data_IF_064507411720
#
_entry.id   IF_064507411720
#
_cell.length_a   1.000
_cell.length_b   1.000
_cell.length_c   1.000
_cell.angle_alpha   90.00
_cell.angle_beta   90.00
_cell.angle_gamma   90.00
#
_symmetry.space_group_name_H-M   'P 1'
#
loop_
_entity.id
_entity.type
_entity.pdbx_description
1 polymer ?
#
# COMPACT_ATOMS: atom_id res chain seq x y z
N UNK A 1 9.64 -0.90 -38.55
CA UNK A 1 7.65 -0.63 -38.13
C UNK A 1 7.39 -0.52 -37.11
N UNK A 2 6.51 0.46 -36.77
CA UNK A 2 6.31 1.35 -35.78
C UNK A 2 5.05 0.21 -34.94
N UNK A 3 5.42 -0.75 -34.06
CA UNK A 3 4.49 -0.94 -33.26
C UNK A 3 3.72 0.23 -32.40
N UNK A 4 2.73 0.50 -33.34
CA UNK A 4 1.75 1.24 -32.97
C UNK A 4 0.75 1.41 -31.42
N UNK A 5 1.43 0.92 -30.52
CA UNK A 5 0.00 0.38 -29.32
C UNK A 5 -0.04 2.18 -28.95
N UNK A 6 -1.79 1.99 -28.71
CA UNK A 6 -2.34 3.22 -27.70
C UNK A 6 -1.72 3.71 -27.06
N UNK A 7 -1.60 5.06 -26.53
CA UNK A 7 -0.68 5.57 -25.37
C UNK A 7 -0.98 5.32 -24.52
N UNK A 8 -0.41 4.39 -23.51
CA UNK A 8 -0.47 4.48 -21.98
C UNK A 8 -1.00 5.45 -21.10
N UNK A 9 -1.93 5.89 -20.26
CA UNK A 9 -1.96 7.34 -19.48
C UNK A 9 -1.08 7.84 -19.05
N UNK A 10 0.51 7.10 -18.47
CA UNK A 10 1.64 7.16 -18.14
C UNK A 10 2.90 8.15 -18.93
N UNK A 11 2.30 7.71 -20.74
CA UNK A 11 3.08 8.12 -21.69
C UNK A 11 2.35 9.50 -22.22
N UNK A 12 1.62 10.03 -21.92
CA UNK A 12 0.46 11.27 -22.09
C UNK A 12 1.66 12.22 -21.77
N UNK A 13 1.37 13.42 -22.60
CA UNK A 13 2.13 14.64 -22.16
C UNK A 13 0.96 15.69 -20.96
N UNK A 14 1.90 16.67 -20.31
CA UNK A 14 1.39 17.11 -19.19
C UNK A 14 1.57 18.65 -19.15
N UNK A 15 2.32 18.99 -19.99
CA UNK A 15 2.82 20.27 -20.35
C UNK A 15 2.81 20.69 -21.30
N UNK A 16 2.66 21.99 -21.54
CA UNK A 16 3.43 23.06 -22.92
C UNK A 16 4.85 22.35 -23.19
N UNK A 17 5.15 22.92 -24.53
CA UNK A 17 6.58 22.30 -25.13
C UNK A 17 7.17 23.47 -24.08
N UNK A 18 8.65 22.69 -23.31
CA UNK A 18 9.39 23.47 -22.89
C UNK A 18 10.83 23.44 -22.90
N UNK A 19 11.58 24.21 -22.49
CA UNK A 19 13.06 24.49 -22.33
C UNK A 19 13.33 23.43 -21.65
N UNK A 20 15.20 23.02 -21.54
CA UNK A 20 15.49 21.65 -20.80
C UNK A 20 15.75 22.69 -19.02
N UNK A 21 16.06 23.89 -19.53
CA UNK A 21 15.89 24.68 -17.84
C UNK A 21 14.26 24.43 -17.13
N UNK A 22 13.32 25.04 -17.83
CA UNK A 22 12.15 24.65 -17.25
C UNK A 22 11.90 23.36 -17.43
N UNK A 23 12.24 22.71 -17.79
CA UNK A 23 12.23 20.93 -17.22
C UNK A 23 12.31 20.51 -15.60
N UNK A 24 13.73 20.95 -15.39
CA UNK A 24 14.72 21.12 -14.43
C UNK A 24 14.10 21.77 -13.66
N UNK A 25 13.16 23.08 -13.58
CA UNK A 25 13.16 23.48 -12.67
C UNK A 25 11.33 23.04 -12.43
N UNK A 26 10.39 21.94 -12.81
CA UNK A 26 9.98 21.14 -12.73
C UNK A 26 9.72 20.25 -12.04
N UNK A 27 10.78 19.76 -11.89
CA UNK A 27 11.10 18.13 -11.31
C UNK A 27 12.02 18.37 -10.58
N UNK A 28 11.78 17.61 -9.65
CA UNK A 28 13.02 17.24 -8.44
C UNK A 28 13.98 16.04 -8.99
N UNK A 29 14.81 16.27 -9.75
CA UNK A 29 15.50 15.37 -10.09
C UNK A 29 16.87 14.57 -8.69
N UNK A 30 17.19 15.92 -8.18
CA UNK A 30 18.05 15.42 -6.68
C UNK A 30 17.55 14.10 -6.16
N UNK A 31 16.21 14.16 -5.84
CA UNK A 31 15.73 13.08 -5.61
C UNK A 31 15.58 11.84 -5.83
N UNK A 32 15.21 12.05 -7.24
CA UNK A 32 14.72 10.80 -8.39
C UNK A 32 16.24 10.00 -8.44
N UNK A 33 17.74 11.01 -8.35
CA UNK A 33 18.67 10.33 -8.25
C UNK A 33 19.21 9.75 -7.45
N UNK A 34 19.38 10.41 -5.76
CA UNK A 34 18.76 9.73 -5.04
C UNK A 34 17.83 8.25 -4.50
N UNK A 35 16.67 8.18 -4.74
CA UNK A 35 16.33 6.85 -5.16
C UNK A 35 16.80 5.77 -5.94
N UNK A 36 17.98 6.07 -6.78
CA UNK A 36 17.85 5.20 -7.74
C UNK A 36 19.71 5.18 -8.22
N UNK A 37 20.33 5.40 -6.92
CA UNK A 37 22.12 5.67 -6.11
C UNK A 37 22.35 5.90 -7.71
N UNK A 38 22.32 6.51 -8.55
CA UNK A 38 22.77 7.04 -9.80
C UNK A 38 23.08 8.62 -9.97
N UNK A 39 23.81 9.00 -10.13
CA UNK A 39 24.69 10.74 -10.04
C UNK A 39 23.86 11.29 -11.49
N UNK A 40 23.31 12.44 -11.77
CA UNK A 40 22.53 12.58 -12.51
C UNK A 40 23.78 13.42 -13.57
N UNK A 41 23.59 13.39 -14.97
CA UNK A 41 24.73 14.11 -15.80
C UNK A 41 24.70 15.51 -15.66
N UNK A 42 25.94 16.04 -15.61
CA UNK A 42 26.28 17.24 -15.67
C UNK A 42 25.95 18.02 -17.19
N UNK A 43 26.28 17.54 -18.10
CA UNK A 43 25.23 17.94 -19.39
C UNK A 43 24.23 18.10 -19.48
N UNK A 44 24.14 19.10 -19.73
CA UNK A 44 22.17 19.98 -20.65
C UNK A 44 21.34 18.70 -21.20
N UNK A 45 22.32 18.21 -22.37
CA UNK A 45 21.93 17.32 -23.12
C UNK A 45 21.93 16.07 -22.77
N UNK A 46 22.95 15.56 -21.89
CA UNK A 46 23.43 13.95 -21.91
C UNK A 46 22.15 14.12 -20.57
N UNK A 47 21.32 15.20 -20.09
CA UNK A 47 20.65 14.99 -18.50
C UNK A 47 19.03 14.73 -19.10
N UNK A 48 19.12 15.29 -20.31
CA UNK A 48 17.79 15.02 -21.07
C UNK A 48 17.04 13.69 -21.91
N UNK A 49 18.36 13.89 -22.39
CA UNK A 49 18.74 12.06 -23.13
C UNK A 49 18.37 11.31 -21.77
N UNK A 50 18.89 11.45 -20.30
CA UNK A 50 18.68 10.33 -19.46
C UNK A 50 17.13 10.46 -19.23
N UNK A 51 16.50 11.82 -19.34
CA UNK A 51 15.16 11.57 -18.69
C UNK A 51 13.96 11.23 -19.46
N UNK A 52 14.43 11.50 -21.32
CA UNK A 52 13.44 10.65 -22.07
C UNK A 52 14.02 8.90 -21.86
N UNK A 53 15.05 8.44 -21.24
CA UNK A 53 15.41 6.88 -21.04
C UNK A 53 14.79 6.31 -19.70
N UNK A 54 14.56 7.70 -18.88
CA UNK A 54 13.57 7.46 -17.67
C UNK A 54 12.18 7.82 -17.86
N UNK A 55 11.48 7.94 -19.52
CA UNK A 55 10.34 7.73 -19.50
C UNK A 55 9.57 9.26 -18.82
N UNK A 56 10.27 10.09 -18.60
CA UNK A 56 10.25 11.37 -18.12
C UNK A 56 10.08 12.47 -19.15
N UNK A 57 10.17 12.96 -19.76
CA UNK A 57 9.90 13.81 -21.23
C UNK A 57 9.88 12.83 -22.41
N UNK A 58 9.24 13.61 -23.68
CA UNK A 58 9.24 13.55 -25.00
C UNK A 58 10.11 14.33 -25.50
N UNK A 59 11.02 14.49 -26.51
CA UNK A 59 11.73 15.50 -26.87
C UNK A 59 11.16 16.01 -28.28
N UNK A 60 10.73 17.75 -28.81
CA UNK A 60 10.04 17.64 -29.83
C UNK A 60 10.74 18.73 -30.24
N UNK A 61 11.11 18.77 -31.61
CA UNK A 61 12.19 19.89 -32.08
C UNK A 61 13.36 20.39 -30.90
N UNK A 62 13.32 21.53 -30.63
CA UNK A 62 14.44 21.92 -29.59
C UNK A 62 13.73 22.01 -28.13
N UNK A 63 12.67 21.44 -28.04
CA UNK A 63 12.14 21.77 -26.51
C UNK A 63 12.01 20.24 -25.54
N UNK A 64 11.00 20.15 -24.63
CA UNK A 64 10.17 19.03 -24.05
C UNK A 64 8.89 19.15 -23.82
N UNK A 65 8.74 17.54 -24.01
CA UNK A 65 7.05 17.71 -23.21
C UNK A 65 7.50 16.71 -21.63
N UNK A 66 7.02 16.97 -20.47
CA UNK A 66 6.96 16.22 -19.49
C UNK A 66 5.50 15.47 -19.70
N UNK A 67 5.94 14.28 -18.94
CA UNK A 67 4.85 13.17 -19.19
C UNK A 67 4.15 13.01 -18.23
N UNK A 68 2.85 12.28 -18.11
CA UNK A 68 2.32 12.31 -16.86
C UNK A 68 2.93 11.27 -15.85
N UNK A 69 3.93 10.14 -16.33
CA UNK A 69 4.79 9.52 -15.11
C UNK A 69 5.85 10.70 -15.02
N UNK A 70 6.59 11.57 -15.41
CA UNK A 70 7.42 12.34 -15.14
C UNK A 70 6.73 13.46 -14.11
N UNK A 71 5.92 13.93 -14.65
CA UNK A 71 5.22 15.06 -13.56
C UNK A 71 4.29 14.19 -12.42
N UNK A 72 4.29 12.97 -12.29
CA UNK A 72 2.93 12.13 -10.79
C UNK A 72 4.38 12.03 -10.09
N UNK A 73 5.19 11.03 -10.51
CA UNK A 73 6.19 10.52 -9.88
C UNK A 73 7.56 11.53 -9.67
N UNK A 74 7.67 12.99 -10.35
CA UNK A 74 9.26 13.79 -9.84
C UNK A 74 8.89 15.77 -9.77
N UNK A 75 7.05 15.47 -10.02
CA UNK A 75 6.99 16.87 -9.73
C UNK A 75 7.79 17.42 -8.38
N UNK A 76 8.41 18.91 -8.39
CA UNK A 76 7.91 19.96 -7.38
C UNK A 76 6.89 20.12 -6.79
N UNK A 77 6.00 20.20 -7.16
CA UNK A 77 4.98 21.20 -7.62
C UNK A 77 3.53 20.76 -8.41
N UNK A 78 3.38 19.57 -8.01
CA UNK A 78 2.02 18.50 -8.95
C UNK A 78 0.96 20.05 -8.79
N UNK A 79 1.07 20.98 -8.22
CA UNK A 79 -0.20 21.60 -8.75
C UNK A 79 0.00 22.54 -10.16
N UNK A 80 1.26 22.78 -10.52
CA UNK A 80 1.71 23.15 -11.71
C UNK A 80 1.04 22.79 -13.10
N UNK A 81 1.00 21.21 -12.54
CA UNK A 81 0.50 20.20 -13.74
C UNK A 81 -0.62 20.14 -13.79
N UNK A 82 -2.00 20.97 -14.53
CA UNK A 82 -3.36 20.74 -14.74
C UNK A 82 -4.23 19.77 -14.41
N UNK A 83 -3.56 18.49 -15.24
CA UNK A 83 -4.05 17.71 -15.28
C UNK A 83 -3.98 16.54 -14.31
N UNK A 84 -2.61 16.47 -13.55
CA UNK A 84 -2.05 15.46 -12.27
C UNK A 84 -2.70 16.36 -11.29
N UNK A 85 -2.96 17.68 -11.03
CA UNK A 85 -3.33 18.41 -9.50
C UNK A 85 -4.15 17.62 -8.69
N UNK A 86 -5.72 16.65 -9.30
CA UNK A 86 -6.77 16.44 -8.80
C UNK A 86 -6.49 14.78 -8.13
N UNK A 87 -4.85 14.57 -9.07
CA UNK A 87 -4.36 13.09 -8.44
C UNK A 87 -3.64 12.95 -7.37
N UNK A 88 -3.50 14.44 -6.68
CA UNK A 88 -2.68 14.49 -5.53
C UNK A 88 -3.05 13.81 -4.31
N UNK A 89 -2.37 13.14 -3.08
CA UNK A 89 -2.92 12.62 -2.24
C UNK A 89 -3.28 13.26 -1.09
N UNK A 90 -4.16 13.12 -0.60
CA UNK A 90 -5.17 13.48 0.22
C UNK A 90 -4.91 12.79 2.02
N UNK A 91 -4.37 13.55 2.87
CA UNK A 91 -4.72 12.86 4.84
C UNK A 91 -5.35 13.72 5.30
N UNK A 92 -6.78 13.47 5.78
CA UNK A 92 -7.79 13.70 6.43
C UNK A 92 -7.73 13.27 7.63
N UNK A 93 -7.54 13.87 8.52
CA UNK A 93 -7.87 13.52 9.67
C UNK A 93 -9.47 13.38 10.66
N UNK A 94 -10.01 12.91 11.31
CA UNK A 94 -11.36 13.08 11.89
C UNK A 94 -10.88 13.13 13.32
N UNK A 95 -11.67 13.55 14.28
CA UNK A 95 -11.97 13.08 15.56
C UNK A 95 -13.07 12.19 15.90
N UNK A 96 -12.64 11.01 16.70
CA UNK A 96 -13.91 9.92 16.97
C UNK A 96 -13.46 9.13 15.67
N UNK A 97 -14.41 8.36 15.29
CA UNK A 97 -14.53 7.20 14.56
C UNK A 97 -15.90 7.13 13.30
N UNK A 98 -16.01 8.49 13.11
CA UNK A 98 -16.49 8.89 11.70
C UNK A 98 -16.36 10.48 10.92
N UNK A 99 -17.14 10.46 10.03
CA UNK A 99 -16.93 11.96 9.23
C UNK A 99 -16.65 13.49 9.65
N UNK A 100 -17.27 13.73 11.17
CA UNK A 100 -18.30 14.28 11.25
C UNK A 100 -17.22 15.60 12.22
N UNK A 101 -16.72 15.28 12.82
CA UNK A 101 -15.51 16.22 13.41
C UNK A 101 -14.23 15.75 12.70
N UNK A 102 -13.77 17.10 11.39
CA UNK A 102 -12.76 17.10 10.53
C UNK A 102 -11.77 17.84 11.70
N UNK A 103 -10.46 17.46 11.84
CA UNK A 103 -9.30 18.07 12.55
C UNK A 103 -8.55 18.81 11.60
N UNK A 104 -7.73 18.08 10.59
CA UNK A 104 -7.35 18.68 9.47
C UNK A 104 -7.22 17.87 8.61
N UNK A 105 -6.83 18.67 7.09
CA UNK A 105 -6.32 17.95 5.49
C UNK A 105 -5.46 18.34 4.92
N UNK A 106 -4.46 17.59 4.89
CA UNK A 106 -3.26 17.96 4.18
C UNK A 106 -3.30 17.71 2.38
N UNK A 107 -3.48 18.21 1.76
CA UNK A 107 -2.78 17.89 0.43
C UNK A 107 -1.69 17.69 -0.29
N UNK A 108 -0.95 16.54 -0.39
CA UNK A 108 0.56 16.00 -0.96
C UNK A 108 0.47 17.24 -2.35
N UNK A 109 1.92 18.16 -1.91
CA UNK A 109 2.23 18.79 -3.15
C UNK A 109 3.17 18.22 -4.52
N UNK A 110 3.61 17.50 -3.63
CA UNK A 110 4.80 16.77 -4.26
C UNK A 110 4.97 15.79 -5.06
N UNK A 111 5.13 14.96 -6.36
CA UNK A 111 5.41 14.19 -7.14
C UNK A 111 5.66 13.21 -5.83
N UNK A 112 4.78 11.68 -6.62
CA UNK A 112 4.33 10.85 -6.11
C UNK A 112 5.69 10.04 -5.11
N UNK A 113 6.95 9.89 -6.09
CA UNK A 113 8.20 9.20 -5.64
C UNK A 113 9.09 10.25 -4.65
N UNK A 114 8.68 11.57 -5.00
CA UNK A 114 9.76 12.48 -4.63
C UNK A 114 8.86 12.55 -2.84
N UNK A 115 7.82 12.76 -2.85
CA UNK A 115 6.83 12.79 -1.21
C UNK A 115 7.01 11.50 -1.03
N UNK A 116 6.98 10.51 -1.33
CA UNK A 116 7.11 9.42 -0.63
C UNK A 116 7.11 9.28 0.70
N UNK A 117 8.64 8.96 1.16
CA UNK A 117 9.27 9.14 2.10
C UNK A 117 9.32 10.59 3.76
N UNK A 118 8.70 11.69 2.74
CA UNK A 118 8.09 13.15 3.72
C UNK A 118 6.78 12.70 3.93
N UNK A 119 5.55 12.01 2.96
CA UNK A 119 4.11 11.10 3.40
C UNK A 119 4.57 10.65 4.76
N UNK A 120 5.16 9.20 4.48
CA UNK A 120 5.56 8.26 6.12
C UNK A 120 5.99 9.25 6.85
N UNK A 121 6.58 9.76 6.75
CA UNK A 121 7.48 10.28 8.64
C UNK A 121 5.91 11.42 8.36
N UNK A 122 5.38 12.08 7.81
CA UNK A 122 4.31 12.96 7.98
C UNK A 122 3.14 11.81 8.83
N UNK A 123 2.72 11.04 8.49
CA UNK A 123 1.87 9.97 9.08
C UNK A 123 2.70 9.43 10.34
N UNK A 124 3.86 8.87 10.38
CA UNK A 124 4.13 8.55 11.50
C UNK A 124 4.34 9.51 12.55
N UNK A 125 3.96 10.85 12.24
CA UNK A 125 4.27 12.18 13.65
C UNK A 125 2.75 11.93 13.88
N UNK A 126 1.50 11.65 13.10
CA UNK A 126 0.74 12.07 13.52
C UNK A 126 -0.45 11.28 14.07
N UNK A 127 -0.41 10.31 13.53
CA UNK A 127 -0.75 8.37 14.41
C UNK A 127 -0.54 8.51 15.79
N UNK A 128 -1.07 7.85 16.16
CA UNK A 128 -1.12 7.40 17.65
C UNK A 128 0.21 6.87 18.48
N UNK A 129 0.91 7.04 18.97
CA UNK A 129 1.95 6.69 19.85
C UNK A 129 1.82 5.46 21.26
N UNK A 130 3.41 4.33 21.40
CA UNK A 130 3.04 3.98 22.39
C UNK A 130 4.59 4.31 23.26
N UNK A 131 4.53 4.68 24.53
CA UNK A 131 5.58 4.70 24.97
C UNK A 131 6.32 3.42 24.85
N UNK A 132 7.27 3.29 24.91
CA UNK A 132 8.06 1.67 25.06
C UNK A 132 9.34 1.89 25.48
N UNK A 133 10.15 1.41 26.48
CA UNK A 133 11.16 1.27 27.18
C UNK A 133 12.33 0.24 26.01
N UNK A 134 12.95 0.72 25.35
CA UNK A 134 14.11 0.03 24.82
C UNK A 134 15.51 0.31 25.21
N UNK A 135 15.67 -0.31 25.87
CA UNK A 135 17.63 -0.40 26.04
C UNK A 135 17.62 0.67 27.21
N UNK A 136 16.97 0.72 28.18
CA UNK A 136 16.83 1.63 29.33
C UNK A 136 16.22 3.00 28.69
N UNK A 137 15.98 3.67 27.52
CA UNK A 137 15.23 4.58 27.01
C UNK A 137 14.17 4.80 26.43
N UNK A 138 13.12 5.99 26.89
CA UNK A 138 11.35 5.65 26.41
C UNK A 138 11.86 6.31 24.94
N UNK A 139 11.32 5.20 24.16
CA UNK A 139 10.85 5.67 22.87
C UNK A 139 9.28 5.73 22.61
N UNK A 140 9.02 6.47 21.73
CA UNK A 140 7.76 6.72 21.08
C UNK A 140 7.89 5.62 19.97
N UNK A 141 6.63 4.68 19.86
CA UNK A 141 6.48 3.54 18.44
C UNK A 141 5.22 3.74 18.22
N UNK A 142 5.07 4.03 17.01
CA UNK A 142 3.74 4.34 16.10
C UNK A 142 3.20 2.99 16.57
N UNK A 143 1.27 3.49 16.90
CA UNK A 143 0.19 2.36 16.65
C UNK A 143 0.65 1.47 16.04
N UNK A 144 0.43 1.91 14.46
CA UNK A 144 0.99 1.04 13.14
C UNK A 144 1.89 1.15 12.70
N UNK A 145 2.40 -0.29 12.05
CA UNK A 145 3.94 -0.67 11.54
C UNK A 145 4.03 -0.10 10.45
N UNK A 146 5.31 0.69 10.63
CA UNK A 146 5.62 1.51 9.52
C UNK A 146 5.93 0.78 7.79
N UNK A 147 5.99 -0.58 8.50
CA UNK A 147 6.31 -1.24 6.75
C UNK A 147 4.90 -1.38 5.86
N UNK A 148 4.01 -1.61 7.19
CA UNK A 148 2.54 -2.09 6.68
C UNK A 148 2.49 -0.49 6.36
N UNK A 149 2.31 0.82 7.02
CA UNK A 149 2.22 2.16 6.02
C UNK A 149 2.93 2.06 4.65
N UNK A 150 3.95 2.10 4.74
CA UNK A 150 4.38 2.11 3.52
C UNK A 150 4.74 1.29 2.12
N UNK A 151 4.15 -0.48 2.16
CA UNK A 151 2.94 -1.34 1.76
C UNK A 151 2.39 -0.44 1.11
N UNK A 152 1.16 -0.07 1.95
CA UNK A 152 0.11 -0.15 1.40
C UNK A 152 -0.11 1.94 0.89
N UNK A 153 0.13 2.62 0.94
CA UNK A 153 1.12 4.07 0.40
C UNK A 153 1.36 3.80 -0.83
N UNK A 154 2.66 2.82 -0.92
CA UNK A 154 3.16 2.35 -2.35
C UNK A 154 1.75 1.74 -3.54
N UNK A 155 1.23 0.95 -2.60
CA UNK A 155 -0.08 0.18 -3.90
C UNK A 155 -1.25 1.21 -3.47
N UNK A 156 -1.18 2.03 -2.59
CA UNK A 156 -2.27 3.15 -3.02
C UNK A 156 -2.09 3.84 -4.62
N UNK A 157 -0.93 4.47 -4.08
CA UNK A 157 0.06 5.42 -5.18
C UNK A 157 0.32 4.43 -6.66
N UNK A 158 0.34 3.59 -6.76
CA UNK A 158 0.46 2.95 -7.70
C UNK A 158 -0.55 2.02 -8.72
N UNK A 159 -1.63 1.30 -7.79
CA UNK A 159 -3.26 0.77 -8.34
C UNK A 159 -4.39 1.43 -8.44
N UNK A 160 -4.20 2.81 -8.35
CA UNK A 160 -5.19 3.51 -8.59
C UNK A 160 -5.76 3.69 -10.08
N UNK A 161 -6.75 4.03 -10.46
CA UNK A 161 -7.32 4.12 -11.65
C UNK A 161 -7.33 5.65 -12.06
N UNK A 162 -6.12 6.26 -12.87
CA UNK A 162 -5.40 7.52 -13.58
C UNK A 162 -6.86 8.01 -14.67
N UNK A 163 -7.62 6.74 -14.73
CA UNK A 163 -8.52 7.60 -15.40
C UNK A 163 -9.92 8.11 -15.12
N UNK A 164 -10.40 7.77 -13.47
CA UNK A 164 -11.02 8.66 -12.36
C UNK A 164 -10.95 9.89 -12.36
N UNK A 165 -11.25 11.07 -13.06
CA UNK A 165 -11.44 12.24 -12.55
C UNK A 165 -12.26 12.43 -11.43
N UNK A 166 -11.52 14.03 -10.93
CA UNK A 166 -11.82 14.95 -9.89
C UNK A 166 -11.83 13.62 -8.24
N UNK A 167 -11.12 12.64 -7.99
CA UNK A 167 -10.56 11.58 -7.37
C UNK A 167 -9.34 11.61 -7.15
N UNK A 168 -8.41 11.12 -6.15
CA UNK A 168 -7.08 11.02 -6.20
C UNK A 168 -7.18 10.19 -4.62
N UNK A 169 -5.94 9.14 -4.65
CA UNK A 169 -5.56 8.54 -3.40
C UNK A 169 -6.29 9.54 -1.96
N UNK A 170 -6.87 8.81 -1.11
CA UNK A 170 -7.11 9.33 0.25
C UNK A 170 -6.84 8.42 1.40
N UNK A 171 -6.04 9.06 2.02
CA UNK A 171 -5.75 8.89 3.55
C UNK A 171 -6.36 9.19 4.78
N UNK A 172 -7.32 8.69 5.41
CA UNK A 172 -8.51 8.75 6.63
C UNK A 172 -7.74 8.17 8.08
N UNK A 173 -7.36 9.26 9.03
CA UNK A 173 -7.15 8.41 10.37
C UNK A 173 -8.37 9.35 11.10
N UNK A 174 -8.98 7.90 11.89
CA UNK A 174 -9.81 8.32 12.94
C UNK A 174 -9.36 7.76 14.29
N UNK A 175 -9.74 7.81 15.28
CA UNK A 175 -9.57 7.07 16.69
C UNK A 175 -9.24 5.78 16.59
N UNK A 176 -9.57 4.98 16.03
CA UNK A 176 -9.48 3.71 16.43
C UNK A 176 -9.15 3.62 15.14
N UNK A 177 -8.74 3.81 13.61
CA UNK A 177 -8.52 3.16 12.51
C UNK A 177 -7.33 4.04 11.68
N UNK A 178 -6.90 3.57 10.77
CA UNK A 178 -6.78 4.26 9.47
C UNK A 178 -7.16 3.63 8.45
N UNK A 179 -7.69 4.30 7.21
CA UNK A 179 -7.97 3.24 5.82
C UNK A 179 -7.05 4.76 4.71
N UNK A 180 -6.91 3.49 3.62
CA UNK A 180 -6.55 3.95 2.16
C UNK A 180 -7.09 3.49 0.99
N UNK A 181 -7.50 4.60 0.62
CA UNK A 181 -8.63 4.72 -0.48
C UNK A 181 -8.80 4.69 -1.55
N UNK A 182 -8.41 4.20 -2.37
CA UNK A 182 -8.10 4.10 -4.33
C UNK A 182 -9.35 4.59 -5.24
N UNK A 183 -9.26 5.89 -6.04
CA UNK A 183 -10.66 5.64 -7.04
C UNK A 183 -10.36 4.52 -7.80
N UNK A 184 -11.35 4.17 -8.34
CA UNK A 184 -11.48 2.77 -9.34
C UNK A 184 -11.39 1.39 -8.69
N UNK A 185 -12.24 0.40 -9.11
CA UNK A 185 -12.24 -0.84 -8.67
C UNK A 185 -11.03 -1.66 -8.45
N UNK A 186 -11.32 -2.84 -7.66
CA UNK A 186 -10.39 -4.44 -8.30
C UNK A 186 -10.12 -4.25 -9.26
N UNK A 187 -8.87 -4.78 -10.36
CA UNK A 187 -8.78 -5.32 -11.59
C UNK A 187 -10.06 -6.77 -11.42
N UNK A 188 -10.50 -7.06 -12.69
CA UNK A 188 -11.28 -7.85 -12.94
C UNK A 188 -10.79 -8.92 -12.70
N UNK A 189 -9.42 -9.46 -12.62
CA UNK A 189 -8.35 -11.12 -12.53
C UNK A 189 -8.36 -10.62 -11.39
N UNK A 190 -8.20 -9.85 -10.51
CA UNK A 190 -8.49 -9.73 -9.12
C UNK A 190 -9.80 -10.38 -8.14
N UNK A 191 -9.24 -11.25 -7.43
CA UNK A 191 -10.59 -11.31 -6.29
C UNK A 191 -9.99 -11.15 -4.57
N UNK A 192 -10.78 -10.62 -4.07
CA UNK A 192 -11.04 -9.47 -2.87
C UNK A 192 -10.55 -10.64 -1.70
N UNK A 193 -10.93 -11.77 -1.63
CA UNK A 193 -10.61 -12.67 -0.60
C UNK A 193 -9.07 -13.51 -1.48
N UNK A 194 -8.52 -13.44 -2.41
CA UNK A 194 -7.08 -13.62 -3.05
C UNK A 194 -6.29 -12.42 -2.98
N UNK A 195 -6.61 -11.70 -2.29
CA UNK A 195 -5.36 -10.51 -2.65
C UNK A 195 -3.70 -10.66 -1.71
N UNK A 196 -3.91 -11.46 -1.04
CA UNK A 196 -2.74 -11.93 -0.28
C UNK A 196 -2.17 -12.87 -0.88
N UNK A 197 -0.96 -12.67 -1.14
CA UNK A 197 -0.20 -13.45 -1.96
C UNK A 197 -0.95 -13.58 -4.03
N UNK A 198 -1.45 -12.66 -4.13
CA UNK A 198 -1.92 -12.78 -6.09
C UNK A 198 -0.35 -12.42 -6.20
N UNK A 199 -0.83 -12.67 -7.91
CA UNK A 199 0.28 -12.29 -8.70
C UNK A 199 -0.10 -10.58 -9.00
N UNK A 200 1.19 -10.85 -8.78
CA UNK A 200 1.74 -8.84 -9.47
C UNK A 200 0.34 -8.64 -10.63
N UNK A 201 -0.10 -7.71 -10.24
CA UNK A 201 -0.98 -6.85 -11.47
C UNK A 201 -0.25 -5.55 -11.25
N UNK A 202 -0.59 -4.82 -12.37
CA UNK A 202 -0.61 -2.92 -11.85
C UNK A 202 -1.53 -2.52 -12.99
N UNK A 203 -2.45 -1.34 -13.19
CA UNK A 203 -3.00 -0.65 -13.92
C UNK A 203 -1.79 0.02 -14.75
N UNK A 204 -1.18 0.65 -13.60
CA UNK A 204 0.23 1.35 -14.36
C UNK A 204 1.23 0.55 -13.93
N UNK A 205 1.82 -0.34 -15.04
CA UNK A 205 2.99 -0.73 -15.27
C UNK A 205 4.00 -0.27 -15.47
N UNK A 206 4.32 1.14 -15.93
CA UNK A 206 5.24 2.10 -15.95
C UNK A 206 5.85 2.41 -14.59
N UNK A 207 4.30 3.20 -13.94
CA UNK A 207 4.88 3.26 -12.40
C UNK A 207 4.88 2.58 -11.49
N UNK A 208 4.49 1.28 -11.35
CA UNK A 208 5.12 0.12 -10.94
C UNK A 208 6.14 -0.09 -10.81
N UNK A 209 6.84 -0.66 -12.52
CA UNK A 209 8.55 -0.58 -12.72
C UNK A 209 9.19 0.30 -12.36
N UNK A 210 8.87 1.78 -12.19
CA UNK A 210 9.64 2.28 -12.23
C UNK A 210 9.99 2.77 -10.46
N UNK A 211 8.67 2.24 -9.76
CA UNK A 211 9.02 2.61 -8.55
C UNK A 211 9.76 1.43 -7.80
N UNK A 212 10.01 0.37 -8.44
CA UNK A 212 10.73 -0.61 -7.83
C UNK A 212 12.16 -0.34 -7.71
N UNK A 213 12.50 0.28 -9.16
CA UNK A 213 13.67 0.55 -9.68
C UNK A 213 13.95 1.69 -8.81
N UNK A 214 13.15 2.56 -8.06
CA UNK A 214 13.26 3.88 -6.75
C UNK A 214 13.02 3.20 -5.54
N UNK A 215 13.12 1.48 -5.60
CA UNK A 215 12.74 1.29 -4.33
C UNK A 215 11.97 1.63 -2.83
N UNK A 216 11.04 1.82 -3.99
CA UNK A 216 9.47 2.57 -3.40
C UNK A 216 8.70 1.31 -2.60
N UNK A 217 8.57 -0.07 -4.21
CA UNK A 217 8.36 -0.72 -3.69
C UNK A 217 8.45 -2.49 -4.12
N UNK A 218 8.56 -3.28 -3.62
CA UNK A 218 9.14 -4.71 -4.11
C UNK A 218 7.94 -5.42 -5.23
N UNK A 219 9.20 -6.15 -5.61
CA UNK A 219 9.17 -6.73 -6.89
C UNK A 219 8.21 -8.26 -6.65
N UNK A 220 8.01 -8.62 -5.85
CA UNK A 220 7.63 -10.15 -5.52
C UNK A 220 5.98 -10.31 -5.25
N UNK A 221 5.11 -9.60 -5.24
CA UNK A 221 4.03 -9.51 -5.11
C UNK A 221 3.63 -9.93 -3.24
N UNK A 222 4.57 -9.64 -2.81
CA UNK A 222 4.68 -10.16 -1.26
C UNK A 222 4.21 -8.54 -0.30
N UNK A 223 3.88 -7.41 -0.86
CA UNK A 223 3.41 -6.24 -0.28
C UNK A 223 2.39 -6.60 0.89
N UNK A 224 1.07 -7.12 0.07
CA UNK A 224 -0.16 -7.23 1.41
C UNK A 224 0.33 -8.90 2.59
N UNK A 225 1.45 -10.13 1.96
CA UNK A 225 1.55 -10.46 3.03
C UNK A 225 2.46 -10.19 4.46
N UNK A 226 3.45 -8.88 3.57
CA UNK A 226 4.21 -8.17 4.70
C UNK A 226 3.02 -7.52 5.96
N UNK A 227 2.44 -6.49 4.83
CA UNK A 227 1.15 -5.84 5.80
C UNK A 227 0.41 -6.70 6.87
N UNK A 228 0.21 -8.15 6.22
CA UNK A 228 -0.55 -8.94 7.44
C UNK A 228 0.35 -9.54 8.46
N UNK A 229 1.61 -9.68 8.08
CA UNK A 229 2.34 -10.23 9.03
C UNK A 229 2.71 -9.21 10.17
N UNK A 230 2.42 -8.11 9.64
CA UNK A 230 3.37 -6.70 10.67
C UNK A 230 1.81 -6.47 11.23
N UNK A 231 0.46 -6.83 10.95
CA UNK A 231 -0.46 -6.58 11.74
C UNK A 231 -0.55 -7.80 12.63
N UNK A 232 -0.44 -8.84 12.48
CA UNK A 232 -0.46 -10.14 13.66
C UNK A 232 0.61 -10.20 14.86
N UNK A 233 2.07 -9.17 14.27
CA UNK A 233 3.13 -9.17 15.17
C UNK A 233 2.71 -8.29 15.81
N UNK A 234 2.12 -6.67 15.65
CA UNK A 234 1.38 -5.57 16.46
C UNK A 234 0.16 -6.21 17.01
N UNK A 235 -0.51 -7.82 17.10
CA UNK A 235 -1.66 -7.94 17.77
C UNK A 235 -2.91 -7.15 17.13
N UNK A 236 -2.60 -7.04 16.09
CA UNK A 236 -3.59 -5.60 15.30
C UNK A 236 -4.83 -6.77 14.70
N UNK A 237 -6.29 -6.18 14.65
CA UNK A 237 -7.21 -6.84 14.37
C UNK A 237 -6.79 -7.23 12.44
N UNK A 238 -7.59 -8.23 11.93
CA UNK A 238 -7.05 -8.87 10.43
C UNK A 238 -7.44 -7.24 9.31
N UNK A 239 -6.51 -6.93 8.48
CA UNK A 239 -6.58 -6.04 6.97
C UNK A 239 -7.82 -6.20 6.79
N UNK A 240 -8.71 -4.69 6.79
CA UNK A 240 -9.79 -4.71 5.73
C UNK A 240 -9.61 -4.74 4.82
N UNK A 241 -10.46 -5.07 3.86
CA UNK A 241 -10.70 -5.12 2.34
C UNK A 241 -11.26 -4.59 1.89
N UNK A 242 -12.29 -3.51 1.46
CA UNK A 242 -13.66 -3.20 1.29
C UNK A 242 -14.07 -2.37 -0.39
N UNK A 243 -14.10 -3.22 -1.36
CA UNK A 243 -14.45 -2.61 -2.06
C UNK A 243 -15.80 -1.33 -1.98
N UNK A 244 -15.49 -0.83 -3.01
CA UNK A 244 -16.45 0.88 -2.58
C UNK A 244 -17.45 0.81 -4.56
N UNK A 245 -18.13 1.52 -4.51
CA UNK A 245 -18.69 1.67 -6.10
C UNK A 245 -18.23 2.03 -6.84
N UNK A 246 -17.27 2.96 -6.50
CA UNK A 246 -15.86 3.64 -7.26
C UNK A 246 -14.81 3.46 -7.06
N UNK A 247 -14.65 2.79 -6.30
CA UNK A 247 -13.42 2.48 -4.90
C UNK A 247 -12.51 1.59 -4.38
N UNK A 248 -11.26 1.42 -3.82
CA UNK A 248 -11.51 0.05 -3.05
C UNK A 248 -10.41 0.66 -1.77
N UNK A 249 -10.88 0.45 -0.68
CA UNK A 249 -10.56 0.88 0.70
C UNK A 249 -10.12 -0.53 1.07
N UNK A 250 -8.74 -0.12 2.25
CA UNK A 250 -7.85 -0.96 2.93
C UNK A 250 -7.85 -0.66 4.38
N UNK A 251 -7.86 -1.00 5.15
CA UNK A 251 -8.21 -0.63 6.12
C UNK A 251 -7.18 -1.69 7.68
N UNK A 252 -6.94 -0.71 8.16
CA UNK A 252 -5.30 -0.88 9.82
C UNK A 252 -6.47 -0.38 10.64
N UNK A 253 -6.93 -1.44 11.62
CA UNK A 253 -7.49 -0.89 13.16
C UNK A 253 -6.53 -1.05 13.58
N UNK A 254 -6.80 0.07 14.88
CA UNK A 254 -5.61 0.21 16.38
C UNK A 254 -5.27 -1.19 16.88
N UNK A 255 -4.43 -1.89 17.66
CA UNK A 255 -4.06 -2.82 17.96
C UNK A 255 -5.05 -2.82 19.45
N UNK A 256 -5.61 -4.06 19.77
CA UNK A 256 -7.19 -4.33 20.41
C UNK A 256 -6.62 -6.12 20.66
N UNK A 257 -6.90 -6.66 22.27
CA UNK A 257 -6.39 -7.62 23.00
C UNK A 257 -7.88 -8.64 21.94
N UNK A 258 -7.72 -10.33 22.04
CA UNK A 258 -8.51 -11.39 21.19
C UNK A 258 -10.01 -10.88 21.66
N UNK A 259 -10.06 -10.88 23.33
CA UNK A 259 -11.33 -10.81 23.84
C UNK A 259 -12.37 -9.47 23.30
N UNK A 260 -11.51 -8.42 22.90
CA UNK A 260 -11.95 -6.99 22.50
C UNK A 260 -12.44 -6.96 20.67
N UNK A 261 -11.94 -8.05 19.99
CA UNK A 261 -12.40 -8.50 18.67
C UNK A 261 -13.95 -8.81 18.34
N UNK A 262 -14.60 -8.22 17.21
CA UNK A 262 -15.52 -9.22 17.06
C UNK A 262 -15.53 -10.18 16.48
N UNK A 263 -16.45 -11.51 16.59
CA UNK A 263 -16.29 -12.48 16.14
C UNK A 263 -16.35 -12.61 14.87
N UNK A 264 -16.34 -12.04 14.05
CA UNK A 264 -16.16 -11.75 12.34
C UNK A 264 -15.04 -11.66 11.86
N UNK A 265 -14.21 -10.64 12.79
CA UNK A 265 -12.89 -10.25 12.68
C UNK A 265 -12.00 -11.54 13.19
N UNK A 266 -12.15 -12.16 13.97
CA UNK A 266 -11.40 -13.15 15.01
C UNK A 266 -11.33 -14.38 13.76
N UNK A 267 -12.46 -14.43 12.73
CA UNK A 267 -12.61 -15.37 11.76
C UNK A 267 -12.09 -14.89 10.34
N UNK A 268 -11.79 -13.52 10.53
CA UNK A 268 -11.12 -13.33 8.86
C UNK A 268 -9.12 -12.92 9.49
N UNK A 269 -9.11 -13.22 10.44
CA UNK A 269 -7.55 -12.88 11.35
C UNK A 269 -7.21 -14.41 10.84
N UNK A 270 -7.97 -15.16 11.59
CA UNK A 270 -7.95 -16.68 11.35
C UNK A 270 -7.66 -17.26 9.75
N UNK A 271 -8.36 -16.89 9.07
CA UNK A 271 -8.25 -16.89 7.87
C UNK A 271 -6.94 -16.65 6.61
N UNK A 272 -6.52 -14.93 6.95
CA UNK A 272 -5.23 -14.55 6.79
C UNK A 272 -4.05 -14.85 7.61
N UNK A 273 -4.24 -15.35 9.07
CA UNK A 273 -3.43 -16.44 9.34
C UNK A 273 -3.03 -17.21 8.74
N UNK A 274 -4.27 -18.03 8.28
CA UNK A 274 -3.76 -19.40 7.43
C UNK A 274 -3.27 -19.53 5.80
N UNK A 275 -3.33 -17.95 5.32
CA UNK A 275 -2.62 -17.72 4.03
C UNK A 275 -1.19 -17.17 4.10
N UNK A 276 -0.61 -16.75 5.59
CA UNK A 276 0.55 -16.67 5.95
C UNK A 276 1.15 -17.83 6.02
N UNK A 277 0.83 -18.69 6.63
CA UNK A 277 1.30 -20.14 6.87
C UNK A 277 1.38 -20.99 5.96
N UNK A 278 0.64 -21.26 4.72
CA UNK A 278 0.16 -21.71 3.61
C UNK A 278 1.76 -21.13 2.95
N UNK A 279 1.29 -19.72 2.15
CA UNK A 279 2.72 -19.25 1.56
C UNK A 279 4.51 -19.78 2.25
N UNK A 280 3.94 -19.72 3.59
CA UNK A 280 5.47 -19.95 4.13
C UNK A 280 5.57 -21.63 4.34
N UNK A 281 4.79 -22.43 3.64
CA UNK A 281 4.87 -23.86 3.66
C UNK A 281 4.87 -24.28 4.87
N UNK A 282 3.84 -23.99 5.49
CA UNK A 282 3.21 -24.47 6.72
C UNK A 282 1.80 -24.51 6.82
N UNK A 283 1.66 -24.86 7.78
CA UNK A 283 0.06 -24.95 8.37
C UNK A 283 -0.71 -24.20 9.45
N UNK A 284 -2.27 -24.45 9.18
CA UNK A 284 -2.47 -22.96 10.70
C UNK A 284 -2.71 -24.30 11.43
N UNK A 285 -2.32 -24.06 12.37
CA UNK A 285 -2.75 -25.36 13.73
C UNK A 285 -3.42 -24.20 14.71
N UNK A 286 -4.05 -24.83 15.92
CA UNK A 286 -4.03 -24.59 17.37
C UNK A 286 -2.76 -23.25 18.12
N UNK A 287 -1.81 -24.26 18.05
CA UNK A 287 -0.50 -23.62 18.37
C UNK A 287 0.09 -21.98 17.90
N UNK A 288 -0.34 -22.20 16.34
CA UNK A 288 -0.25 -20.87 15.68
C UNK A 288 -0.90 -19.91 15.54
N UNK A 289 -1.91 -19.95 15.66
CA UNK A 289 -3.43 -19.00 15.99
C UNK A 289 -3.24 -18.68 17.30
N UNK A 290 -2.39 -19.25 18.61
CA UNK A 290 -2.22 -18.91 19.68
C UNK A 290 -1.36 -17.75 19.66
N UNK A 291 -0.17 -18.35 18.99
CA UNK A 291 0.72 -17.23 19.23
C UNK A 291 0.18 -15.83 17.90
N UNK A 292 -0.36 -16.29 17.26
CA UNK A 292 -0.90 -15.04 16.65
C UNK A 292 -1.18 -13.93 17.44
N UNK A 293 -2.70 -14.49 17.74
CA UNK A 293 -3.40 -13.77 19.41
C UNK A 293 -2.62 -13.68 20.65
N UNK A 294 -1.00 -13.91 20.53
CA UNK A 294 -0.69 -13.89 22.13
C UNK A 294 -1.21 -14.47 23.18
N UNK A 295 -2.09 -15.72 22.94
CA UNK A 295 -3.17 -16.03 23.83
C UNK A 295 -2.22 -17.50 24.92
N UNK A 296 -2.47 -17.45 26.01
CA UNK A 296 -2.04 -19.05 26.68
C UNK A 296 -2.26 -20.18 26.42
N UNK A 297 -2.03 -21.19 26.53
CA UNK A 297 -2.37 -22.26 26.55
C UNK A 297 -4.09 -23.34 27.42
N UNK A 298 -4.10 -21.80 27.99
CA UNK A 298 -5.45 -21.86 29.17
C UNK A 298 -6.26 -22.31 28.14
N UNK A 299 -6.37 -20.57 27.31
CA UNK A 299 -7.67 -20.88 26.19
C UNK A 299 -7.46 -21.51 25.06
N UNK A 300 -6.79 -22.95 25.00
CA UNK A 300 -6.74 -23.26 23.46
C UNK A 300 -8.38 -23.53 23.07
N UNK A 301 -9.30 -23.89 23.98
CA UNK A 301 -10.50 -24.42 23.51
C UNK A 301 -11.42 -23.43 22.66
N UNK A 302 -11.33 -21.77 23.40
CA UNK A 302 -11.20 -20.84 22.50
C UNK A 302 -11.37 -20.72 21.18
N UNK A 303 -9.79 -21.04 21.15
CA UNK A 303 -8.94 -20.84 19.62
C UNK A 303 -9.35 -22.35 18.98
N UNK A 304 -9.50 -23.34 19.54
CA UNK A 304 -10.61 -24.90 19.16
C UNK A 304 -11.95 -24.15 18.27
N UNK A 305 -12.40 -23.29 18.95
CA UNK A 305 -14.07 -22.81 18.54
C UNK A 305 -13.70 -22.01 17.51
N UNK A 306 -13.05 -21.08 17.43
CA UNK A 306 -12.68 -20.26 16.29
C UNK A 306 -11.81 -20.90 15.03
N UNK A 307 -11.27 -21.73 15.07
CA UNK A 307 -10.90 -22.03 13.94
C UNK A 307 -12.14 -23.56 13.54
N UNK A 308 -12.23 -23.78 14.51
CA UNK A 308 -14.40 -24.44 14.24
C UNK A 308 -15.31 -23.23 13.72
N UNK A 309 -15.34 -22.60 13.67
CA UNK A 309 -16.03 -21.38 12.80
C UNK A 309 -15.32 -20.60 11.59
N UNK A 310 -14.07 -20.34 11.50
CA UNK A 310 -13.43 -20.19 10.52
C UNK A 310 -14.20 -21.20 9.42
N UNK A 311 -13.59 -23.13 9.88
CA UNK A 311 -14.12 -23.90 9.22
C UNK A 311 -16.00 -23.94 7.97
N UNK A 312 -16.33 -23.20 9.34
CA UNK A 312 -17.93 -23.24 9.12
C UNK A 312 -18.28 -22.39 8.24
N UNK A 313 -17.89 -21.12 8.32
CA UNK A 313 -17.44 -20.07 7.68
C UNK A 313 -17.09 -20.40 5.82
N UNK A 314 -16.33 -21.27 5.71
CA UNK A 314 -15.98 -21.84 4.49
C UNK A 314 -14.74 -21.04 3.99
N UNK A 315 -13.87 -20.24 4.81
CA UNK A 315 -12.41 -19.65 4.83
C UNK A 315 -11.23 -20.21 5.34
N UNK A 316 -11.31 -21.37 5.50
CA UNK A 316 -10.64 -22.13 5.93
C UNK A 316 -11.24 -23.98 5.85
N UNK A 317 -9.97 -24.96 5.51
CA UNK A 317 -10.23 -26.16 5.45
C UNK A 317 -9.50 -27.40 6.04
N UNK A 318 -9.97 -28.18 6.44
CA UNK A 318 -8.73 -29.27 6.64
C UNK A 318 -7.63 -29.55 5.85
N UNK A 319 -6.24 -29.58 6.00
CA UNK A 319 -5.38 -30.25 5.14
C UNK A 319 -5.67 -31.77 5.11
N UNK A 320 -5.72 -32.42 5.75
CA UNK A 320 -5.72 -33.68 5.49
C UNK A 320 -7.31 -34.36 6.66
N UNK A 321 -8.34 -35.04 6.22
CA UNK A 321 -9.21 -35.43 6.41
C UNK A 321 -9.33 -36.72 7.35
N UNK A 322 -8.07 -37.57 6.64
CA UNK A 322 -7.89 -38.59 7.88
C UNK A 322 -7.18 -38.61 9.25
N UNK A 323 -6.66 -37.99 9.71
CA UNK A 323 -5.69 -37.50 10.92
C UNK A 323 -6.35 -36.85 12.13
N UNK A 324 -7.09 -37.79 13.07
CA UNK A 324 -6.95 -37.32 14.17
C UNK A 324 -7.37 -36.08 14.63
N UNK A 325 -8.13 -35.46 15.30
CA UNK A 325 -8.74 -34.24 16.11
C UNK A 325 -6.82 -33.78 16.84
N UNK A 326 -6.59 -34.25 17.20
CA UNK A 326 -5.44 -33.60 18.07
C UNK A 326 -4.50 -33.22 17.26
N UNK A 327 -3.79 -33.38 16.09
CA UNK A 327 -2.99 -32.88 15.05
C UNK A 327 -3.69 -32.05 13.44
N UNK A 328 -4.93 -31.82 14.04
CA UNK A 328 -5.65 -30.99 12.72
C UNK A 328 -4.72 -30.00 12.15
N UNK A 329 -4.28 -29.87 11.24
CA UNK A 329 -3.77 -28.88 10.56
C UNK A 329 -4.61 -28.26 9.32
N UNK A 330 -4.85 -26.73 8.98
CA UNK A 330 -5.68 -26.27 8.05
C UNK A 330 -4.81 -25.32 7.59
N UNK A 331 -5.34 -25.32 5.94
CA UNK A 331 -4.89 -24.29 5.17
C UNK A 331 -6.31 -23.30 4.69
N UNK A 332 -5.85 -22.29 3.81
CA UNK A 332 -6.78 -21.70 3.29
C UNK A 332 -8.07 -22.50 2.54
N UNK A 333 -9.36 -22.28 2.06
CA UNK A 333 -10.10 -23.05 1.39
C UNK A 333 -9.96 -23.30 0.36
N UNK A 334 -9.49 -22.48 -0.46
CA UNK A 334 -8.66 -22.61 -2.05
C UNK A 334 -7.10 -23.04 -2.03
N UNK A 335 -6.96 -23.65 -1.01
CA UNK A 335 -5.23 -24.34 -1.21
C UNK A 335 -5.17 -25.72 -1.34
#
# INVERSE_FOLDING_TARGET
MLNSHAPRWEELRTTPLLSADEVIEHLDLATISKLLQRPLPDDSFELMRWLEEENMVIPDGSGYYITHFGGISAARELEHFTHLSRKRIRVIRYSGTNKVDTIDEVRGNKGYAVGFEGLIGYLLRVLPHSEVIQQSLREQVSLYPEIALRELIANALIHQDFNVTGAGPTIEIYDDRITFTNPGTLLPSKRLDRLIGTTPESRNELLASKFRQYRICEERGTGFQKVVSAVELFGMPPVLFTPLENGFQVTLYAPRQFADMAQVERVEACYQHAVLQYFSSQTLTNTTLRTRFKVSERQRNQITNLIADAVAAGRIKRKDSTSGNKFAEYVPYWA
#
